data_IF_638587666255
#
_entry.id   IF_638587666255
#
_cell.length_a   1.000
_cell.length_b   1.000
_cell.length_c   1.000
_cell.angle_alpha   90.00
_cell.angle_beta   90.00
_cell.angle_gamma   90.00
#
_symmetry.space_group_name_H-M   'P 1'
#
loop_
_entity.id
_entity.type
_entity.pdbx_description
1 polymer ?
#
# COMPACT_ATOMS: atom_id res chain seq x y z
N UNK A 1 -16.28 -43.14 -7.55
CA UNK A 1 -17.07 -42.86 -6.75
C UNK A 1 -16.93 -41.56 -5.95
N UNK A 2 -16.81 -40.65 -6.69
CA UNK A 2 -16.66 -39.32 -6.04
C UNK A 2 -17.94 -38.53 -5.05
N UNK A 3 -17.32 -37.94 -3.99
CA UNK A 3 -18.00 -37.47 -3.49
C UNK A 3 -17.75 -35.40 -3.78
N UNK A 4 -18.52 -35.11 -3.85
CA UNK A 4 -18.97 -33.70 -3.85
C UNK A 4 -18.88 -33.08 -2.63
N UNK A 5 -17.87 -31.74 -2.60
CA UNK A 5 -17.53 -30.94 -1.51
C UNK A 5 -18.53 -29.79 -2.04
N UNK A 6 -19.23 -29.32 -0.36
CA UNK A 6 -20.44 -28.56 -0.06
C UNK A 6 -19.87 -27.24 -0.14
N UNK A 7 -20.73 -26.26 -1.05
CA UNK A 7 -20.15 -24.97 -1.90
C UNK A 7 -21.04 -23.91 -0.34
N UNK A 8 -19.91 -23.45 0.61
CA UNK A 8 -20.38 -22.74 1.57
C UNK A 8 -20.97 -21.00 0.86
N UNK A 9 -22.38 -21.04 1.14
CA UNK A 9 -23.31 -19.43 0.27
C UNK A 9 -22.95 -18.87 1.22
N UNK A 10 -21.97 -17.33 0.93
CA UNK A 10 -22.28 -16.68 1.84
C UNK A 10 -23.15 -15.45 1.32
N UNK A 11 -23.91 -14.55 1.88
CA UNK A 11 -25.27 -13.93 1.83
C UNK A 11 -24.52 -12.82 1.13
N UNK A 12 -24.67 -12.80 -0.44
CA UNK A 12 -25.38 -11.19 -0.96
C UNK A 12 -26.33 -10.71 -0.30
N UNK A 13 -25.29 -9.20 0.03
CA UNK A 13 -26.90 -8.28 0.67
C UNK A 13 -27.95 -8.15 -0.59
N UNK A 14 -29.02 -8.71 -0.71
CA UNK A 14 -30.11 -8.99 -1.67
C UNK A 14 -30.84 -7.36 -1.73
N UNK A 15 -30.29 -6.09 -0.97
CA UNK A 15 -31.01 -5.38 -1.00
C UNK A 15 -31.57 -4.43 -2.05
N UNK A 16 -30.82 -4.53 -3.08
CA UNK A 16 -30.32 -3.70 -4.38
C UNK A 16 -31.34 -4.45 -5.45
N UNK A 17 -31.49 -6.01 -5.62
CA UNK A 17 -32.05 -6.45 -6.38
C UNK A 17 -33.65 -6.69 -6.41
N UNK A 18 -34.59 -6.42 -7.37
CA UNK A 18 -35.71 -6.36 -7.71
C UNK A 18 -35.98 -7.12 -8.57
N UNK A 19 -37.32 -8.24 -8.63
CA UNK A 19 -37.80 -8.85 -9.20
C UNK A 19 -39.07 -8.44 -9.92
N UNK A 20 -38.88 -8.54 -11.09
CA UNK A 20 -40.52 -8.16 -11.49
C UNK A 20 -40.62 -9.47 -12.96
N UNK A 21 -41.64 -10.00 -13.29
CA UNK A 21 -42.05 -10.60 -13.99
C UNK A 21 -41.04 -11.81 -14.31
N UNK A 22 -40.43 -12.86 -12.66
CA UNK A 22 -39.79 -13.41 -13.62
C UNK A 22 -37.77 -13.03 -13.95
N UNK A 23 -37.96 -11.60 -13.63
CA UNK A 23 -36.59 -11.11 -14.23
C UNK A 23 -36.12 -10.38 -13.15
N UNK A 24 -34.61 -11.01 -12.84
CA UNK A 24 -33.99 -10.30 -11.36
C UNK A 24 -32.96 -8.76 -11.92
N UNK A 25 -33.36 -7.45 -11.47
CA UNK A 25 -33.13 -6.25 -12.24
C UNK A 25 -32.11 -5.78 -10.96
N UNK A 26 -30.77 -5.29 -11.05
CA UNK A 26 -30.63 -4.49 -10.58
C UNK A 26 -30.97 -3.12 -10.43
N UNK A 27 -30.98 -2.37 -9.05
CA UNK A 27 -31.92 -1.17 -9.29
C UNK A 27 -30.95 0.30 -9.28
N UNK A 28 -29.82 -0.29 -9.25
CA UNK A 28 -28.56 0.85 -9.07
C UNK A 28 -27.85 0.57 -10.83
N UNK A 29 -28.29 -0.33 -11.28
CA UNK A 29 -27.35 -0.64 -12.66
C UNK A 29 -28.19 -0.30 -13.50
N UNK A 30 -29.51 -0.92 -13.23
CA UNK A 30 -30.70 -0.74 -14.24
C UNK A 30 -30.21 -2.44 -15.03
N UNK A 31 -29.17 -3.67 -14.61
CA UNK A 31 -28.81 -4.43 -15.34
C UNK A 31 -29.75 -6.11 -15.23
N UNK A 32 -30.63 -6.52 -16.45
CA UNK A 32 -31.00 -7.79 -16.18
C UNK A 32 -30.16 -9.24 -15.99
N UNK A 33 -30.36 -9.50 -14.63
CA UNK A 33 -29.81 -10.88 -14.27
C UNK A 33 -30.62 -12.24 -14.93
N UNK A 34 -29.63 -13.04 -15.40
CA UNK A 34 -30.18 -14.09 -15.95
C UNK A 34 -31.48 -14.42 -16.99
N UNK A 35 -31.39 -13.56 -17.79
CA UNK A 35 -32.52 -13.38 -18.90
C UNK A 35 -32.27 -14.31 -20.31
N UNK A 36 -30.88 -14.48 -20.28
CA UNK A 36 -30.45 -15.36 -21.90
C UNK A 36 -29.05 -16.26 -21.12
N UNK A 37 -29.28 -17.09 -20.23
CA UNK A 37 -27.43 -17.77 -19.51
C UNK A 37 -26.70 -16.78 -19.59
N UNK A 38 -26.52 -15.60 -20.28
CA UNK A 38 -25.50 -14.79 -20.90
C UNK A 38 -25.22 -13.95 -18.46
N UNK A 39 -23.73 -14.63 -18.15
CA UNK A 39 -23.76 -13.71 -16.97
C UNK A 39 -23.39 -12.12 -17.07
N UNK A 40 -23.79 -11.42 -16.11
CA UNK A 40 -23.65 -10.05 -16.55
C UNK A 40 -22.45 -9.28 -16.66
N UNK A 41 -21.97 -8.49 -17.65
CA UNK A 41 -20.76 -7.86 -17.43
C UNK A 41 -20.47 -7.26 -16.16
N UNK A 42 -20.90 -7.16 -15.50
CA UNK A 42 -20.41 -6.89 -14.40
C UNK A 42 -20.72 -8.12 -12.95
N UNK A 43 -20.90 -9.55 -13.48
CA UNK A 43 -20.28 -10.85 -13.12
C UNK A 43 -19.06 -11.83 -12.72
N UNK A 44 -17.85 -10.39 -13.13
CA UNK A 44 -16.83 -11.51 -12.70
C UNK A 44 -17.09 -11.28 -11.53
N UNK A 45 -15.82 -12.34 -11.24
CA UNK A 45 -15.92 -12.25 -10.16
C UNK A 45 -14.86 -11.18 -9.15
N UNK A 46 -15.09 -10.57 -8.57
CA UNK A 46 -15.14 -9.84 -7.50
C UNK A 46 -14.12 -10.01 -7.30
N UNK A 47 -12.89 -9.52 -8.14
CA UNK A 47 -11.33 -9.30 -7.66
C UNK A 47 -11.52 -8.56 -5.92
N UNK A 48 -11.12 -9.97 -5.10
CA UNK A 48 -10.96 -8.94 -3.72
C UNK A 48 -9.34 -8.05 -3.46
N UNK A 49 -9.73 -6.59 -3.40
CA UNK A 49 -8.56 -5.84 -3.33
C UNK A 49 -7.83 -6.22 -1.84
N UNK A 50 -7.39 -7.04 -1.66
CA UNK A 50 -6.32 -7.27 -0.43
C UNK A 50 -5.44 -5.61 -0.31
N UNK A 51 -5.03 -6.04 1.25
CA UNK A 51 -4.48 -4.64 1.96
C UNK A 51 -3.08 -4.42 1.44
N UNK A 52 -2.72 -3.13 0.98
CA UNK A 52 -1.45 -2.82 0.95
C UNK A 52 -0.68 -3.17 2.49
N UNK A 53 -0.94 -3.90 3.49
CA UNK A 53 0.14 -4.00 4.08
C UNK A 53 0.43 -5.83 4.36
N UNK A 54 -0.80 -6.63 3.59
CA UNK A 54 -1.04 -7.96 2.98
C UNK A 54 -0.15 -8.15 1.91
N UNK A 55 0.32 -7.59 1.16
CA UNK A 55 1.34 -7.39 -0.03
C UNK A 55 2.65 -8.15 0.26
N UNK A 56 3.00 -9.36 0.16
CA UNK A 56 4.05 -10.14 0.32
C UNK A 56 5.23 -10.39 -0.81
N UNK A 57 4.71 -10.03 -2.12
CA UNK A 57 5.42 -10.54 -3.28
C UNK A 57 5.28 -8.90 -4.01
N UNK A 58 6.31 -9.07 -5.42
CA UNK A 58 5.85 -8.14 -6.42
C UNK A 58 4.63 -7.91 -7.23
N UNK A 59 4.26 -9.86 -7.42
CA UNK A 59 2.92 -9.80 -7.86
C UNK A 59 1.83 -9.44 -7.05
N UNK A 60 2.00 -9.43 -5.84
CA UNK A 60 0.22 -9.05 -5.12
C UNK A 60 0.81 -7.40 -5.03
N UNK A 61 1.63 -6.81 -5.14
CA UNK A 61 2.00 -5.57 -5.40
C UNK A 61 1.27 -5.04 -6.46
N UNK A 62 1.69 -5.63 -7.89
CA UNK A 62 1.42 -5.24 -8.86
C UNK A 62 0.00 -5.68 -9.03
N UNK A 63 -0.66 -6.72 -8.58
CA UNK A 63 -2.05 -7.01 -8.30
C UNK A 63 -2.78 -5.66 -7.70
N UNK A 64 -2.43 -5.54 -6.47
CA UNK A 64 -2.86 -4.17 -5.73
C UNK A 64 -3.03 -3.54 -6.31
N UNK A 65 -1.96 -2.82 -7.27
CA UNK A 65 -1.66 -1.70 -7.86
C UNK A 65 -3.25 -1.59 -9.19
N UNK A 66 -3.57 -2.46 -9.78
CA UNK A 66 -4.38 -2.76 -10.62
C UNK A 66 -6.19 -2.17 -9.88
N UNK A 67 -6.33 -1.76 -8.84
CA UNK A 67 -7.37 -1.26 -8.38
C UNK A 67 -6.63 0.17 -8.10
N UNK A 68 -5.84 0.58 -8.11
CA UNK A 68 -5.38 2.12 -8.70
C UNK A 68 -5.36 2.91 -9.24
N UNK A 69 -6.38 4.25 -9.62
CA UNK A 69 -5.96 4.60 -10.54
C UNK A 69 -4.96 5.78 -10.37
N UNK A 70 -3.59 5.11 -10.78
CA UNK A 70 -2.46 6.08 -11.47
C UNK A 70 -2.50 7.45 -11.94
N UNK A 71 -3.53 7.55 -12.58
CA UNK A 71 -3.42 8.92 -13.55
C UNK A 71 -4.36 10.38 -12.59
N UNK A 72 -5.18 9.84 -11.12
CA UNK A 72 -5.07 10.57 -10.07
C UNK A 72 -3.75 10.84 -9.15
N UNK A 73 -2.74 10.05 -8.82
CA UNK A 73 -1.72 10.34 -8.55
C UNK A 73 -1.19 11.41 -8.99
N UNK A 74 -0.33 12.02 -7.91
CA UNK A 74 0.45 13.30 -7.80
C UNK A 74 1.43 12.97 -8.63
N UNK A 75 2.37 13.76 -9.61
CA UNK A 75 3.66 13.39 -9.90
C UNK A 75 4.62 13.60 -9.32
N UNK A 76 5.63 12.47 -9.23
CA UNK A 76 6.80 12.74 -8.77
C UNK A 76 7.46 13.84 -8.36
N UNK A 77 7.49 14.46 -7.11
CA UNK A 77 7.79 15.89 -7.21
C UNK A 77 9.17 15.61 -5.60
N UNK A 78 10.09 16.68 -6.17
CA UNK A 78 10.97 16.10 -4.99
C UNK A 78 10.31 17.22 -3.74
N UNK A 79 9.57 17.99 -4.01
CA UNK A 79 9.33 19.62 -3.18
C UNK A 79 9.46 18.84 -2.04
N UNK A 80 8.26 17.72 -1.59
CA UNK A 80 8.53 17.20 0.16
C UNK A 80 10.20 17.19 0.44
N UNK A 81 10.58 16.56 0.06
CA UNK A 81 12.12 15.76 0.08
C UNK A 81 12.94 17.40 0.28
N UNK A 82 12.80 18.08 -0.43
CA UNK A 82 13.62 19.36 -0.65
C UNK A 82 13.10 20.34 1.14
N UNK A 83 11.75 20.49 0.99
CA UNK A 83 11.10 20.98 1.86
C UNK A 83 12.05 20.39 3.45
N UNK A 84 11.62 18.99 3.78
CA UNK A 84 12.24 18.40 4.82
C UNK A 84 13.74 19.11 5.13
N UNK A 85 14.56 18.53 4.35
CA UNK A 85 15.71 19.09 3.83
C UNK A 85 15.96 20.42 4.35
N UNK A 86 15.50 21.28 3.95
CA UNK A 86 15.42 22.61 4.37
C UNK A 86 15.13 22.86 5.49
N UNK A 87 14.07 22.59 6.04
CA UNK A 87 13.41 22.57 7.54
C UNK A 87 14.59 21.80 8.60
N UNK A 88 15.30 20.55 7.94
CA UNK A 88 16.20 20.08 9.14
C UNK A 88 17.46 20.64 9.17
N UNK A 89 17.86 21.31 7.53
CA UNK A 89 19.24 22.45 8.12
C UNK A 89 18.56 23.39 9.39
N UNK A 90 17.62 23.78 8.83
CA UNK A 90 16.75 25.36 9.55
C UNK A 90 17.01 24.82 11.20
N UNK A 91 16.47 23.58 11.66
CA UNK A 91 16.43 23.25 12.67
C UNK A 91 18.03 23.01 13.35
N UNK A 92 18.94 22.96 12.40
CA UNK A 92 20.13 22.00 13.12
C UNK A 92 20.63 24.02 13.10
N UNK A 93 20.71 24.63 12.54
CA UNK A 93 21.55 26.32 12.44
C UNK A 93 20.83 26.82 13.94
N UNK A 94 19.85 26.29 14.36
CA UNK A 94 19.03 26.92 15.85
C UNK A 94 19.28 26.29 16.83
N UNK A 95 19.44 25.16 16.84
CA UNK A 95 19.30 24.33 18.34
C UNK A 95 21.03 23.41 17.80
N UNK A 96 20.81 22.15 18.96
CA UNK A 96 21.81 21.74 19.43
C UNK A 96 22.19 19.69 19.00
N UNK A 97 20.71 19.83 18.22
CA UNK A 97 20.63 18.27 17.77
C UNK A 97 20.67 18.09 16.42
N UNK A 98 21.53 17.31 15.91
CA UNK A 98 21.99 16.88 14.65
C UNK A 98 21.16 16.33 14.25
N UNK A 99 20.33 16.73 13.44
CA UNK A 99 18.85 16.22 12.67
C UNK A 99 19.07 16.12 11.06
N UNK A 100 20.50 16.64 10.59
CA UNK A 100 20.47 17.19 9.23
C UNK A 100 20.25 15.76 8.15
N UNK A 101 19.97 15.84 7.80
CA UNK A 101 19.88 14.81 6.00
C UNK A 101 21.12 15.35 5.30
N UNK A 102 22.27 14.33 5.47
CA UNK A 102 22.80 13.98 4.92
C UNK A 102 23.22 14.25 3.21
N UNK A 103 24.24 14.41 2.64
CA UNK A 103 24.15 14.75 0.55
C UNK A 103 24.03 13.07 -0.01
N UNK A 104 24.93 12.22 1.16
CA UNK A 104 24.31 11.22 0.77
C UNK A 104 23.01 10.36 0.53
N UNK A 105 22.42 10.41 1.83
CA UNK A 105 21.33 10.27 2.13
C UNK A 105 19.95 10.59 0.98
N UNK A 106 20.26 12.06 1.07
CA UNK A 106 19.15 12.84 -0.56
C UNK A 106 19.40 12.07 -1.58
N UNK A 107 20.21 11.98 -1.42
CA UNK A 107 21.01 11.48 -3.48
C UNK A 107 19.75 10.08 -3.51
N UNK A 108 20.31 9.02 -2.05
CA UNK A 108 19.28 7.97 -2.35
C UNK A 108 18.19 7.84 -1.99
N UNK A 109 17.52 9.25 -1.07
CA UNK A 109 16.11 9.55 -1.31
C UNK A 109 15.50 9.60 -2.38
N UNK A 110 16.34 10.82 -3.19
CA UNK A 110 15.88 10.98 -4.55
C UNK A 110 15.64 9.53 -5.59
N UNK A 111 16.84 8.81 -5.54
CA UNK A 111 16.31 7.58 -6.46
C UNK A 111 15.60 6.44 -5.99
N UNK A 112 14.92 6.63 -4.79
CA UNK A 112 14.37 5.75 -4.28
C UNK A 112 12.63 6.43 -4.76
N UNK A 113 12.71 7.69 -4.19
CA UNK A 113 11.65 8.48 -4.99
C UNK A 113 11.15 8.05 -6.28
N UNK A 114 11.85 8.27 -7.53
CA UNK A 114 11.58 7.57 -8.55
C UNK A 114 10.93 6.50 -8.81
N UNK A 115 10.96 5.25 -7.82
CA UNK A 115 10.54 4.05 -7.70
C UNK A 115 9.53 3.79 -6.72
N UNK A 116 8.77 4.87 -6.77
CA UNK A 116 7.95 4.34 -5.55
C UNK A 116 6.56 5.00 -6.65
N UNK A 117 5.54 3.67 -7.03
CA UNK A 117 4.66 3.89 -7.52
C UNK A 117 2.75 4.15 -6.51
N UNK A 118 3.47 3.61 -5.37
CA UNK A 118 2.15 4.21 -4.51
C UNK A 118 2.56 4.43 -3.38
N UNK A 119 2.08 5.37 -2.69
CA UNK A 119 2.18 6.07 -1.27
C UNK A 119 3.70 5.73 -1.14
N UNK A 120 4.30 5.74 -0.11
CA UNK A 120 5.71 4.94 0.19
C UNK A 120 6.74 3.88 0.30
N UNK A 121 5.65 3.12 -0.65
CA UNK A 121 6.51 1.61 -0.65
C UNK A 121 7.19 1.50 -2.22
N UNK A 122 7.84 0.30 -1.76
CA UNK A 122 8.56 -0.18 -3.13
C UNK A 122 8.21 -1.75 -3.07
N UNK A 123 7.90 -1.92 -4.17
CA UNK A 123 8.27 -3.65 -4.10
C UNK A 123 8.80 -4.02 -5.57
N UNK A 124 10.39 -4.78 -5.14
CA UNK A 124 10.78 -5.15 -6.68
C UNK A 124 12.15 -6.22 -6.18
N UNK A 125 12.08 -6.96 -6.81
CA UNK A 125 13.75 -7.76 -6.72
C UNK A 125 14.51 -7.61 -6.56
N UNK A 126 15.58 -7.51 -5.12
CA UNK A 126 16.96 -7.12 -4.79
C UNK A 126 17.99 -7.32 -5.84
N UNK A 127 17.85 -7.67 -7.36
CA UNK A 127 18.91 -7.42 -8.22
C UNK A 127 18.03 -5.97 -9.24
N UNK A 128 16.89 -5.97 -9.30
CA UNK A 128 16.13 -4.89 -10.18
C UNK A 128 16.75 -3.67 -9.04
N UNK A 129 16.51 -3.72 -7.67
CA UNK A 129 16.88 -2.70 -6.89
C UNK A 129 18.14 -2.27 -6.74
N UNK A 130 19.05 -3.30 -6.88
CA UNK A 130 20.41 -2.79 -7.24
C UNK A 130 20.75 -2.35 -8.41
N UNK A 131 20.15 -2.30 -9.22
CA UNK A 131 20.76 -1.89 -10.46
C UNK A 131 20.68 -0.44 -10.56
N UNK A 132 18.96 -0.11 -9.95
CA UNK A 132 18.32 1.20 -10.08
C UNK A 132 18.85 2.30 -9.31
N UNK A 133 19.38 1.59 -8.60
CA UNK A 133 20.57 2.59 -7.54
C UNK A 133 21.88 2.49 -7.79
N UNK A 134 22.01 1.90 -8.98
CA UNK A 134 23.67 1.63 -9.85
C UNK A 134 24.82 1.42 -9.03
N UNK A 135 24.01 -0.03 -8.17
CA UNK A 135 25.12 -0.87 -7.43
C UNK A 135 24.85 -2.35 -7.03
N UNK A 136 26.15 -3.09 -7.00
CA UNK A 136 26.19 -3.99 -6.50
C UNK A 136 25.15 -4.86 -5.93
N UNK A 137 24.20 -6.16 -5.96
CA UNK A 137 23.44 -6.90 -4.76
C UNK A 137 24.14 -7.12 -3.53
N UNK A 138 25.64 -6.93 -3.52
CA UNK A 138 26.40 -7.78 -2.51
C UNK A 138 26.46 -6.32 -1.41
N UNK A 139 26.47 -5.24 -2.49
CA UNK A 139 26.54 -3.31 -1.49
C UNK A 139 25.50 -3.07 -1.44
N UNK A 140 24.01 -3.14 -2.12
CA UNK A 140 22.73 -3.40 -1.60
C UNK A 140 22.27 -2.82 -0.51
N UNK A 141 22.26 -3.93 0.83
CA UNK A 141 21.97 -3.98 2.10
C UNK A 141 22.85 -2.45 2.73
N UNK A 142 24.17 -2.85 2.68
CA UNK A 142 24.94 -1.82 3.16
C UNK A 142 24.75 -0.27 2.60
N UNK A 143 24.36 0.08 1.75
CA UNK A 143 23.75 1.22 1.05
C UNK A 143 22.43 1.40 1.38
N UNK A 144 21.49 0.99 1.90
CA UNK A 144 19.80 1.27 2.04
C UNK A 144 20.07 1.42 3.69
N UNK A 145 20.65 0.40 4.71
CA UNK A 145 21.06 0.74 5.83
C UNK A 145 21.48 1.98 6.17
N UNK A 146 22.67 3.43 5.64
CA UNK A 146 22.58 4.24 5.95
C UNK A 146 21.26 5.35 5.90
N UNK A 147 20.02 4.94 5.50
CA UNK A 147 18.50 5.37 5.75
C UNK A 147 17.92 4.79 6.44
N UNK A 148 18.23 3.50 6.71
CA UNK A 148 17.43 2.90 7.93
C UNK A 148 17.87 3.03 9.52
N UNK A 149 19.46 3.39 9.45
CA UNK A 149 20.31 3.73 10.91
C UNK A 149 19.25 5.19 10.96
N UNK A 150 18.82 5.63 9.78
CA UNK A 150 18.88 7.13 10.08
C UNK A 150 17.02 7.57 10.52
N UNK A 151 16.82 6.24 10.46
CA UNK A 151 14.85 5.91 10.36
C UNK A 151 14.46 6.74 9.60
N UNK A 152 15.05 6.57 8.50
CA UNK A 152 14.25 7.22 7.46
C UNK A 152 13.54 6.24 6.20
N UNK A 153 14.24 5.06 6.53
CA UNK A 153 13.92 4.07 5.84
C UNK A 153 13.48 2.43 6.78
N UNK A 154 12.70 1.59 6.60
CA UNK A 154 11.65 0.17 6.56
C UNK A 154 11.87 -0.37 5.88
N UNK A 155 13.46 -1.32 6.22
CA UNK A 155 13.29 -2.66 5.12
C UNK A 155 13.25 -3.85 5.84
N UNK A 156 12.15 -4.65 4.67
CA UNK A 156 11.86 -5.73 4.89
C UNK A 156 11.80 -6.98 4.09
N UNK A 157 12.57 -7.76 4.55
CA UNK A 157 12.84 -8.92 3.44
C UNK A 157 12.10 -10.70 3.95
N UNK A 158 12.78 -11.11 3.11
CA UNK A 158 12.51 -12.74 3.58
C UNK A 158 13.19 -12.77 5.22
N UNK A 159 14.31 -12.59 5.20
CA UNK A 159 14.82 -12.89 6.89
C UNK A 159 14.37 -12.45 7.88
N UNK A 160 13.50 -11.30 7.86
CA UNK A 160 13.31 -10.44 9.08
C UNK A 160 11.08 -9.87 8.87
N UNK A 161 10.95 -10.35 7.92
CA UNK A 161 9.69 -10.28 7.30
C UNK A 161 8.91 -11.34 6.31
N UNK A 162 7.43 -11.23 6.06
CA UNK A 162 7.08 -11.99 5.15
C UNK A 162 6.90 -11.74 3.86
N UNK A 163 7.85 -11.49 3.37
CA UNK A 163 8.56 -11.14 1.82
C UNK A 163 9.23 -12.71 1.37
N UNK A 164 8.70 -12.94 -0.10
CA UNK A 164 9.17 -13.82 -1.06
C UNK A 164 10.76 -13.78 -1.17
N UNK A 165 11.12 -14.85 -0.83
CA UNK A 165 12.74 -14.92 -1.04
C UNK A 165 13.20 -14.09 -2.82
N UNK A 166 14.17 -13.37 -2.27
CA UNK A 166 14.78 -12.39 -3.31
C UNK A 166 14.25 -11.27 -3.82
N UNK A 167 13.23 -11.07 -3.04
CA UNK A 167 12.54 -9.52 -2.82
C UNK A 167 12.56 -8.77 -2.01
N UNK A 168 12.05 -7.46 -2.18
CA UNK A 168 12.29 -6.69 -0.82
C UNK A 168 11.14 -5.66 -0.82
N UNK A 169 10.77 -5.44 0.47
CA UNK A 169 9.82 -4.29 0.51
C UNK A 169 10.69 -2.81 1.46
N UNK A 170 10.10 -1.85 1.08
CA UNK A 170 10.79 -0.82 1.31
C UNK A 170 9.74 0.25 1.76
N UNK A 171 9.67 0.65 2.85
CA UNK A 171 8.80 1.87 3.46
C UNK A 171 9.83 2.78 3.68
N UNK A 172 9.23 3.86 3.00
CA UNK A 172 10.46 5.26 2.94
C UNK A 172 9.50 6.12 3.47
N UNK A 173 10.20 7.11 5.01
CA UNK A 173 9.61 7.84 5.56
C UNK A 173 8.42 8.69 4.75
N UNK A 174 6.95 8.82 5.36
CA UNK A 174 6.16 9.50 4.21
C UNK A 174 6.49 11.25 4.47
N UNK A 175 6.87 11.43 5.34
CA UNK A 175 7.62 13.13 5.46
C UNK A 175 7.95 13.18 4.19
N UNK A 176 8.78 12.45 3.91
CA UNK A 176 10.01 12.62 3.00
C UNK A 176 9.89 12.36 1.25
N UNK A 177 8.79 11.06 1.04
CA UNK A 177 8.22 10.67 0.16
C UNK A 177 6.92 9.92 0.14
N UNK A 178 6.10 10.51 -0.38
CA UNK A 178 4.44 9.96 -0.62
C UNK A 178 4.14 10.42 -1.98
N UNK A 179 3.16 9.29 -2.34
CA UNK A 179 2.52 9.67 -3.67
C UNK A 179 1.06 8.87 -2.98
N UNK A 180 0.23 10.01 -3.29
CA UNK A 180 -1.27 10.12 -2.66
C UNK A 180 -1.65 10.78 -2.36
N UNK A 181 -2.85 11.15 -1.77
CA UNK A 181 -3.68 12.03 -1.51
C UNK A 181 -3.04 12.94 0.28
N UNK A 182 -2.76 14.17 0.07
CA UNK A 182 -2.53 14.75 1.39
C UNK A 182 -2.76 13.84 2.78
N UNK A 183 -4.62 13.94 3.17
CA UNK A 183 -4.95 13.64 3.73
C UNK A 183 -4.90 12.29 4.31
N UNK A 184 -4.69 11.33 3.27
CA UNK A 184 -3.99 9.51 3.62
C UNK A 184 -2.53 10.21 4.11
N UNK A 185 -1.86 10.86 3.39
CA UNK A 185 -0.27 11.13 3.84
C UNK A 185 -0.33 11.29 5.66
N UNK A 186 -0.82 11.80 6.22
CA UNK A 186 -1.17 12.67 7.54
C UNK A 186 -1.02 11.11 8.78
N UNK A 187 -1.86 10.32 7.64
CA UNK A 187 -2.76 8.99 8.74
C UNK A 187 -0.91 8.46 8.57
N UNK A 188 -0.37 8.05 7.72
CA UNK A 188 0.99 7.66 7.36
C UNK A 188 2.26 7.96 8.08
N UNK A 189 2.23 9.68 7.98
CA UNK A 189 3.01 9.71 9.02
C UNK A 189 2.93 9.73 10.60
N UNK A 190 1.35 9.55 10.97
CA UNK A 190 1.18 8.98 12.11
C UNK A 190 1.69 7.40 12.89
N UNK A 191 1.46 6.69 11.61
CA UNK A 191 1.78 5.30 11.56
C UNK A 191 3.17 5.12 11.66
N UNK A 192 3.88 5.98 11.07
CA UNK A 192 5.89 5.95 10.94
C UNK A 192 5.87 6.11 12.52
N UNK A 193 5.50 7.03 13.20
CA UNK A 193 6.26 7.57 14.39
C UNK A 193 5.23 6.48 15.51
N UNK A 194 4.16 6.06 15.62
CA UNK A 194 3.84 4.93 16.53
C UNK A 194 4.80 3.92 16.74
N UNK A 195 5.13 3.36 18.29
CA UNK A 195 5.90 2.32 18.34
C UNK A 195 5.45 1.14 18.13
N UNK A 196 6.07 0.34 16.75
CA UNK A 196 5.74 -0.71 16.42
C UNK A 196 5.54 -1.92 17.48
N UNK A 197 4.84 -1.61 18.48
CA UNK A 197 5.14 -2.86 19.84
C UNK A 197 3.50 -2.83 20.45
N UNK A 198 3.16 -1.74 20.34
CA UNK A 198 2.03 -1.43 20.90
C UNK A 198 0.95 -2.13 19.94
N UNK A 199 0.25 -3.24 19.84
CA UNK A 199 -0.66 -4.51 19.52
C UNK A 199 -2.01 -3.82 19.76
N UNK A 200 -2.40 -2.56 19.54
CA UNK A 200 -3.72 -1.94 19.70
C UNK A 200 -4.61 -2.77 18.58
N UNK A 201 -5.34 -4.20 19.19
CA UNK A 201 -6.18 -4.53 18.73
C UNK A 201 -7.49 -3.85 19.15
N UNK A 202 -7.55 -2.92 18.15
CA UNK A 202 -9.32 -2.24 18.08
C UNK A 202 -9.89 -3.31 17.30
N UNK A 203 -10.22 -4.17 17.52
CA UNK A 203 -11.42 -4.90 17.01
C UNK A 203 -12.68 -3.80 16.70
N UNK A 204 -12.75 -3.23 16.08
CA UNK A 204 -13.66 -1.83 15.80
C UNK A 204 -15.08 -3.43 15.76
N UNK A 205 -15.50 -3.75 17.26
CA UNK A 205 -17.06 -4.23 16.95
C UNK A 205 -17.92 -2.87 16.23
N UNK A 206 -18.03 -2.54 15.05
CA UNK A 206 -19.21 -2.19 15.25
C UNK A 206 -20.74 -2.83 15.52
N UNK A 207 -21.36 -2.05 16.81
CA UNK A 207 -22.54 -2.46 17.31
C UNK A 207 -23.70 -2.04 16.21
N UNK A 208 -23.99 -2.64 16.05
CA UNK A 208 -25.36 -2.49 15.36
C UNK A 208 -26.14 -2.59 16.19
N UNK A 209 -26.87 -1.49 16.69
CA UNK A 209 -28.20 -1.38 17.63
C UNK A 209 -28.96 -2.00 16.28
N UNK A 210 -29.94 -2.67 16.61
CA UNK A 210 -31.23 -3.04 16.65
C UNK A 210 -31.64 -2.49 17.26
N UNK A 211 -32.57 -1.09 16.88
CA UNK A 211 -33.57 -0.70 17.73
C UNK A 211 -34.84 -1.45 17.25
N UNK A 212 -35.12 -2.44 17.93
CA UNK A 212 -36.50 -3.30 18.19
C UNK A 212 -37.53 -2.27 18.86
N UNK A 213 -38.34 -1.38 18.89
CA UNK A 213 -39.69 -0.88 19.24
C UNK A 213 -40.74 -0.79 18.37
#
# INVERSE_FOLDING_TARGET
MSQAVPYTTIPTSSTNLLAINGIVVDKLTGEIHGLDDRPSILSGPLDYQSSLRDCRSVDDFENYLRFVDRRKLPPHSLHSLNDEVDYAHGVWRRGETDCRITKPQQRLLTQLQGLVQYHNVIFMTQVDLAQALNTVKSNLMKKLKVLEDAKMLRITTCNNGNIRRGEIKLAINPRLVFRGADKIRERYIENWYHPTGTLHFTVEKRQHANMAA
#
